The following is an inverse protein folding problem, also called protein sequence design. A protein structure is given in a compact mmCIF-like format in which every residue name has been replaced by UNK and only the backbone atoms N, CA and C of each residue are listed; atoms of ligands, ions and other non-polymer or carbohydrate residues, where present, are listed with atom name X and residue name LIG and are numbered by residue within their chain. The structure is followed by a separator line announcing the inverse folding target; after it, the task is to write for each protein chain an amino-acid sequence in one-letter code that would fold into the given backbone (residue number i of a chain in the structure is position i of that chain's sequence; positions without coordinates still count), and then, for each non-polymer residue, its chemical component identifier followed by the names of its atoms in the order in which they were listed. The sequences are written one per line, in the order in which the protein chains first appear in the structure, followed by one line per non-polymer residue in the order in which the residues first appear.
data_IF_121967892421
#
_entry.id   IF_121967892421
#
_cell.length_a   1.000
_cell.length_b   1.000
_cell.length_c   1.000
_cell.angle_alpha   90.00
_cell.angle_beta   90.00
_cell.angle_gamma   90.00
#
_symmetry.space_group_name_H-M   'P 1'
#
loop_
_entity.id
_entity.type
_entity.pdbx_description
1 polymer ?
#
# COMPACT_ATOMS: atom_id res chain seq x y z
N UNK A 1 9.73 -9.74 5.11
CA UNK A 1 9.45 -8.06 4.93
C UNK A 1 10.86 -7.15 4.70
N UNK A 2 10.70 -6.80 3.49
CA UNK A 2 11.55 -5.82 2.84
C UNK A 2 11.74 -6.12 1.29
N UNK A 3 12.44 -5.64 0.50
CA UNK A 3 13.15 -6.36 -0.51
C UNK A 3 14.17 -7.14 -0.65
N UNK A 4 14.26 -8.05 -1.13
CA UNK A 4 15.34 -9.15 -1.42
C UNK A 4 16.30 -8.59 -2.98
N UNK A 5 17.49 -9.15 -2.81
CA UNK A 5 18.39 -8.94 -4.09
C UNK A 5 17.49 -9.87 -5.19
N UNK A 6 16.91 -10.81 -5.18
CA UNK A 6 15.92 -11.21 -6.04
C UNK A 6 14.69 -10.54 -6.94
N UNK A 7 14.10 -10.10 -5.65
CA UNK A 7 13.27 -9.18 -5.92
C UNK A 7 14.30 -7.46 -7.10
N UNK A 8 15.30 -7.20 -6.39
CA UNK A 8 15.58 -5.93 -7.00
C UNK A 8 16.14 -6.68 -8.24
N UNK A 9 16.71 -7.87 -8.96
CA UNK A 9 17.22 -8.54 -10.37
C UNK A 9 16.03 -8.93 -10.55
N UNK A 10 14.84 -9.29 -10.71
CA UNK A 10 13.58 -9.15 -10.84
C UNK A 10 13.06 -7.87 -11.73
N UNK A 11 13.17 -6.66 -11.05
CA UNK A 11 13.02 -5.27 -11.97
C UNK A 11 14.19 -4.64 -12.12
N UNK A 12 15.28 -5.54 -12.59
CA UNK A 12 16.33 -5.16 -13.06
C UNK A 12 16.00 -5.64 -15.12
N UNK A 13 15.25 -6.90 -14.94
CA UNK A 13 15.15 -7.76 -15.77
C UNK A 13 14.32 -7.27 -16.31
N UNK A 14 12.90 -6.57 -15.46
CA UNK A 14 12.05 -5.96 -16.26
C UNK A 14 12.37 -4.73 -17.00
N UNK A 15 13.02 -3.93 -16.76
CA UNK A 15 13.26 -2.56 -17.12
C UNK A 15 14.11 -2.37 -18.31
N UNK A 16 15.48 -3.53 -18.29
CA UNK A 16 16.23 -3.43 -19.32
C UNK A 16 15.46 -4.05 -20.76
N UNK A 17 14.42 -5.23 -20.59
CA UNK A 17 13.35 -5.34 -21.60
C UNK A 17 12.63 -4.11 -22.57
N UNK A 18 12.70 -3.00 -21.37
CA UNK A 18 11.36 -1.87 -21.51
C UNK A 18 12.11 -0.58 -22.04
N UNK A 19 13.35 -0.53 -21.94
CA UNK A 19 14.53 0.73 -22.40
C UNK A 19 14.28 2.10 -21.62
N UNK A 20 13.95 1.91 -20.28
CA UNK A 20 13.58 3.03 -19.07
C UNK A 20 14.70 3.28 -18.50
N UNK A 21 15.98 3.71 -18.98
CA UNK A 21 17.36 3.38 -17.83
C UNK A 21 17.01 4.71 -16.88
N UNK A 22 16.15 5.69 -17.21
CA UNK A 22 16.57 6.51 -16.38
C UNK A 22 15.53 6.71 -14.78
N UNK A 23 14.42 6.09 -14.87
CA UNK A 23 13.59 5.61 -13.45
C UNK A 23 14.22 4.62 -12.89
N UNK A 24 14.98 3.45 -13.41
CA UNK A 24 16.06 2.92 -12.50
C UNK A 24 16.84 2.96 -11.29
N UNK A 25 17.21 4.68 -11.82
CA UNK A 25 18.20 5.07 -10.29
C UNK A 25 17.41 5.25 -9.44
N UNK A 26 16.22 5.74 -9.75
CA UNK A 26 15.53 6.57 -8.90
C UNK A 26 14.81 5.61 -7.80
N UNK A 27 14.29 4.15 -8.69
CA UNK A 27 13.68 2.65 -8.28
C UNK A 27 14.96 2.69 -7.21
N UNK A 28 15.70 2.28 -7.34
CA UNK A 28 16.72 1.70 -6.30
C UNK A 28 17.45 2.79 -5.39
N UNK A 29 17.41 3.74 -5.68
CA UNK A 29 17.60 5.12 -4.64
C UNK A 29 16.34 5.17 -3.31
N UNK A 30 15.11 4.34 -3.76
CA UNK A 30 14.41 4.53 -3.06
C UNK A 30 14.00 2.90 -2.03
N UNK A 31 14.57 2.12 -2.97
CA UNK A 31 14.41 0.48 -2.51
C UNK A 31 15.21 0.55 -1.21
N UNK A 32 16.32 1.22 -1.11
CA UNK A 32 17.36 0.82 0.14
C UNK A 32 16.50 1.10 1.47
N UNK A 33 15.34 2.12 1.14
CA UNK A 33 14.37 2.16 2.33
C UNK A 33 13.87 0.80 3.02
N UNK A 34 13.39 -0.11 2.19
CA UNK A 34 12.34 -0.83 2.19
C UNK A 34 13.88 -2.36 2.59
N UNK A 35 14.30 -2.18 3.38
CA UNK A 35 16.00 -2.83 3.35
C UNK A 35 16.51 -2.78 4.83
N UNK A 36 17.22 -3.96 5.57
CA UNK A 36 17.40 -5.17 5.09
C UNK A 36 16.31 -5.90 4.98
N UNK A 37 16.52 -7.04 4.38
CA UNK A 37 14.91 -8.04 4.47
C UNK A 37 15.06 -8.27 5.71
N UNK A 38 14.24 -8.77 6.61
CA UNK A 38 13.77 -9.12 7.75
C UNK A 38 12.93 -10.23 8.10
N UNK A 39 12.66 -10.83 9.36
CA UNK A 39 11.74 -11.56 9.26
C UNK A 39 11.14 -10.77 10.76
N UNK A 40 9.65 -10.66 10.31
CA UNK A 40 8.78 -10.13 11.13
C UNK A 40 7.44 -11.11 11.65
N UNK A 41 7.20 -10.78 12.86
CA UNK A 41 6.26 -11.85 13.58
C UNK A 41 5.06 -11.22 13.54
N UNK A 42 3.51 -11.54 12.54
CA UNK A 42 2.92 -11.08 12.63
C UNK A 42 1.78 -11.93 13.25
N UNK A 43 1.00 -11.55 14.48
CA UNK A 43 0.00 -12.10 15.06
C UNK A 43 -1.19 -11.67 14.00
N UNK A 44 -2.12 -12.30 14.48
CA UNK A 44 -3.21 -13.13 13.57
C UNK A 44 -4.23 -11.16 13.74
N UNK A 45 -4.74 -10.79 12.67
CA UNK A 45 -5.56 -10.10 12.87
C UNK A 45 -6.80 -10.23 11.81
N UNK A 46 -7.86 -8.96 11.93
CA UNK A 46 -8.91 -8.78 10.85
C UNK A 46 -8.15 -7.71 9.90
N UNK A 47 -8.32 -7.69 8.41
CA UNK A 47 -7.96 -6.81 7.31
C UNK A 47 -9.53 -6.46 6.59
N UNK A 48 -9.51 -5.54 6.27
CA UNK A 48 -10.24 -5.06 5.27
C UNK A 48 -10.31 -5.57 3.67
N UNK A 49 -10.93 -6.37 3.12
CA UNK A 49 -10.91 -6.83 1.83
C UNK A 49 -10.34 -5.61 0.79
N UNK A 50 -11.17 -4.76 0.84
CA UNK A 50 -11.05 -3.26 0.42
C UNK A 50 -10.39 -1.87 0.45
N UNK A 51 -9.38 -0.79 0.50
CA UNK A 51 -9.50 0.46 1.59
C UNK A 51 -11.53 0.97 1.34
N UNK A 52 -11.53 1.70 2.62
CA UNK A 52 -12.53 2.29 2.57
C UNK A 52 -13.25 3.10 1.44
N UNK A 53 -14.45 2.92 0.90
CA UNK A 53 -15.21 3.48 -0.07
C UNK A 53 -15.60 4.85 0.63
N UNK A 54 -15.78 5.71 -0.28
CA UNK A 54 -16.34 6.74 0.10
C UNK A 54 -17.60 7.15 0.91
N UNK A 55 -19.17 6.17 0.44
CA UNK A 55 -19.96 5.54 1.19
C UNK A 55 -19.74 5.24 2.47
N UNK A 56 -18.27 4.56 2.55
CA UNK A 56 -18.45 3.96 4.13
C UNK A 56 -17.37 5.02 4.69
N UNK A 57 -16.74 5.92 4.45
CA UNK A 57 -16.08 7.32 4.63
C UNK A 57 -17.14 7.94 5.09
N UNK A 58 -17.96 8.49 4.78
CA UNK A 58 -19.45 9.49 5.12
C UNK A 58 -20.10 8.79 5.91
N UNK A 59 -20.44 7.71 6.60
CA UNK A 59 -20.78 6.53 7.45
C UNK A 59 -19.97 7.37 9.17
N UNK A 60 -18.71 7.57 9.19
CA UNK A 60 -17.88 7.97 9.91
C UNK A 60 -17.68 9.44 9.85
N UNK A 61 -17.69 10.37 8.98
CA UNK A 61 -17.68 11.23 8.72
C UNK A 61 -18.96 11.90 7.54
N UNK A 62 -20.09 12.60 8.08
CA UNK A 62 -20.95 12.97 7.26
C UNK A 62 -20.74 13.85 6.42
N UNK A 63 -19.87 14.45 6.45
CA UNK A 63 -19.71 16.11 6.05
C UNK A 63 -18.46 15.38 4.80
N UNK A 64 -17.83 14.12 4.81
CA UNK A 64 -16.93 13.81 3.97
C UNK A 64 -17.24 14.16 2.02
N UNK A 65 -16.15 14.69 1.48
CA UNK A 65 -16.36 14.67 0.07
C UNK A 65 -14.91 14.48 -0.58
N UNK A 66 -15.01 13.71 -1.52
CA UNK A 66 -14.30 13.28 -2.07
C UNK A 66 -14.58 13.87 -3.45
N UNK A 67 -13.57 15.09 -4.33
CA UNK A 67 -13.84 15.38 -5.38
C UNK A 67 -13.22 14.70 -6.83
N UNK A 68 -12.78 13.82 -6.40
CA UNK A 68 -12.32 12.60 -7.45
C UNK A 68 -12.99 11.66 -7.69
N UNK A 69 -13.70 11.16 -6.38
CA UNK A 69 -14.89 10.21 -6.65
C UNK A 69 -15.81 10.26 -7.51
N UNK A 70 -15.68 8.92 -8.82
CA UNK A 70 -16.52 8.89 -9.38
C UNK A 70 -18.00 8.26 -8.77
N UNK A 71 -18.14 8.07 -7.46
CA UNK A 71 -19.24 7.15 -7.25
C UNK A 71 -19.05 6.71 -5.43
N UNK A 72 -20.28 6.48 -5.12
CA UNK A 72 -19.71 6.12 -3.24
C UNK A 72 -19.36 5.16 -3.26
N UNK A 73 -18.91 3.92 -4.16
CA UNK A 73 -18.31 2.77 -4.64
C UNK A 73 -16.90 2.90 -4.38
N UNK A 74 -16.52 4.49 -5.32
CA UNK A 74 -15.31 4.93 -5.47
C UNK A 74 -14.00 4.90 -3.91
N UNK A 75 -12.82 4.30 -3.81
CA UNK A 75 -11.95 4.17 -2.21
C UNK A 75 -11.57 5.73 -2.05
N UNK A 76 -12.03 6.25 -0.97
CA UNK A 76 -12.31 7.48 -0.33
C UNK A 76 -10.39 7.76 -0.35
N UNK A 77 -10.38 9.10 -0.61
CA UNK A 77 -9.07 9.47 -0.89
C UNK A 77 -8.93 10.80 0.69
N UNK A 78 -8.29 10.22 1.55
CA UNK A 78 -8.13 11.40 2.68
C UNK A 78 -6.94 12.15 2.71
N UNK A 79 -7.30 13.87 2.54
CA UNK A 79 -6.42 14.90 3.38
C UNK A 79 -6.03 14.99 4.22
N UNK A 80 -6.48 16.26 4.64
CA UNK A 80 -6.50 17.03 6.22
C UNK A 80 -7.57 16.45 6.68
N UNK A 81 -8.68 15.71 6.26
CA UNK A 81 -9.59 14.73 7.52
C UNK A 81 -9.24 13.41 7.92
N UNK A 82 -7.88 13.23 7.41
CA UNK A 82 -7.26 11.91 7.62
C UNK A 82 -7.73 11.48 9.28
N UNK A 83 -7.42 12.65 10.16
CA UNK A 83 -7.04 12.74 11.48
C UNK A 83 -8.45 12.24 12.39
N UNK A 84 -9.27 13.16 11.75
CA UNK A 84 -10.58 13.11 12.08
C UNK A 84 -11.87 11.89 11.90
N UNK A 85 -11.33 11.39 10.26
CA UNK A 85 -11.51 9.67 10.44
C UNK A 85 -11.25 8.58 11.14
N UNK A 86 -9.91 8.88 11.87
CA UNK A 86 -8.84 7.93 12.17
C UNK A 86 -9.14 7.92 14.09
N UNK A 87 -9.61 9.10 14.42
CA UNK A 87 -10.59 9.31 15.59
C UNK A 87 -12.06 8.95 15.81
N UNK A 88 -12.62 8.66 14.53
CA UNK A 88 -13.97 8.00 14.24
C UNK A 88 -14.61 7.44 14.01
N UNK A 89 -13.32 5.96 13.31
CA UNK A 89 -13.10 4.77 12.89
C UNK A 89 -13.09 4.00 14.87
N UNK A 90 -13.49 3.19 14.72
CA UNK A 90 -14.03 1.66 15.57
C UNK A 90 -12.41 0.70 14.90
N UNK A 91 -11.79 1.25 13.95
CA UNK A 91 -10.67 0.40 13.68
C UNK A 91 -9.45 1.28 14.05
N UNK A 92 -8.21 -0.02 13.31
CA UNK A 92 -7.14 1.16 13.56
C UNK A 92 -6.68 1.31 12.13
N UNK A 93 -5.01 1.24 11.44
CA UNK A 93 -4.40 1.31 10.40
C UNK A 93 -3.73 -0.02 10.86
N UNK A 94 -3.40 -0.81 9.36
CA UNK A 94 -2.27 -1.50 9.69
C UNK A 94 -0.94 -0.71 10.19
N UNK A 95 -0.09 -1.79 10.56
CA UNK A 95 1.52 -1.60 10.98
C UNK A 95 1.72 -1.76 9.12
N UNK A 96 3.22 -1.48 8.93
CA UNK A 96 3.63 -1.59 7.33
C UNK A 96 3.88 -3.07 7.10
N UNK A 97 3.80 -3.63 8.40
CA UNK A 97 4.70 -5.22 8.32
C UNK A 97 2.99 -5.83 8.27
N UNK A 98 2.10 -5.73 8.79
CA UNK A 98 0.73 -6.24 8.42
C UNK A 98 0.37 -5.53 7.05
N UNK A 99 0.19 -4.77 6.80
CA UNK A 99 0.48 -4.15 5.42
C UNK A 99 0.75 -5.19 4.14
N UNK A 100 2.05 -5.20 4.32
CA UNK A 100 3.22 -5.98 3.28
C UNK A 100 2.52 -7.45 3.80
N UNK A 101 2.59 -8.34 4.60
CA UNK A 101 2.27 -9.44 5.09
C UNK A 101 0.91 -9.53 4.08
N UNK A 102 0.01 -8.89 4.28
CA UNK A 102 -1.22 -9.18 3.81
C UNK A 102 -1.09 -9.03 2.29
N UNK A 103 -0.12 -7.96 1.83
CA UNK A 103 -0.06 -7.65 0.21
C UNK A 103 0.09 -8.88 -0.67
N UNK A 104 1.78 -9.26 0.29
CA UNK A 104 2.35 -10.62 -0.20
C UNK A 104 1.34 -11.90 -0.62
N UNK A 105 0.37 -11.58 0.56
CA UNK A 105 -0.46 -13.18 0.57
C UNK A 105 0.41 -14.41 0.24
N UNK A 106 1.59 -14.81 0.83
CA UNK A 106 2.57 -15.91 0.88
C UNK A 106 3.62 -15.83 -0.04
N UNK A 107 3.32 -14.70 -1.25
CA UNK A 107 4.55 -14.87 -2.61
C UNK A 107 5.76 -14.29 -1.89
N UNK A 108 7.33 -14.83 -2.49
CA UNK A 108 7.93 -14.03 -2.70
C UNK A 108 8.46 -13.15 -4.01
N UNK A 109 7.83 -13.28 -4.50
CA UNK A 109 7.94 -12.31 -6.07
C UNK A 109 7.90 -10.69 -5.53
N UNK A 110 7.55 -9.63 -6.59
CA UNK A 110 7.07 -8.51 -6.22
C UNK A 110 6.45 -8.25 -6.20
N UNK A 111 5.02 -8.69 -6.55
CA UNK A 111 3.92 -8.66 -6.51
C UNK A 111 2.93 -10.02 -6.16
N UNK A 112 1.69 -10.05 -5.83
CA UNK A 112 1.27 -11.16 -5.56
C UNK A 112 0.95 -12.05 -6.83
N UNK A 113 0.98 -11.08 -8.14
CA UNK A 113 0.24 -12.13 -9.73
C UNK A 113 1.87 -12.83 -10.02
N UNK A 114 3.06 -12.44 -9.21
CA UNK A 114 4.45 -12.66 -9.61
C UNK A 114 5.24 -11.53 -10.26
N UNK A 115 7.06 -12.01 -11.04
CA UNK A 115 7.83 -10.98 -10.71
C UNK A 115 7.56 -10.40 -12.20
N UNK A 116 6.57 -10.37 -13.11
CA UNK A 116 6.15 -9.71 -14.00
C UNK A 116 5.60 -8.88 -14.50
N UNK A 117 5.65 -7.63 -15.06
CA UNK A 117 4.89 -6.62 -15.21
C UNK A 117 3.28 -7.16 -15.13
N UNK A 118 2.56 -6.11 -14.09
CA UNK A 118 1.07 -6.96 -14.69
C UNK A 118 0.67 -6.57 -16.46
N UNK A 119 -0.34 -7.23 -16.46
CA UNK A 119 -0.64 -6.78 -17.90
C UNK A 119 -1.78 -5.35 -17.93
N UNK A 120 -1.61 -4.56 -18.86
CA UNK A 120 -2.43 -2.91 -18.92
C UNK A 120 -3.63 -3.69 -18.72
N UNK A 121 -4.42 -4.65 -18.82
CA UNK A 121 -5.76 -4.18 -18.80
C UNK A 121 -6.15 -4.87 -16.78
N UNK A 122 -5.34 -5.72 -16.70
CA UNK A 122 -5.18 -5.95 -15.28
C UNK A 122 -5.01 -4.68 -14.39
N UNK A 123 -4.22 -3.72 -14.42
CA UNK A 123 -3.92 -2.72 -13.93
C UNK A 123 -5.26 -1.78 -13.89
N UNK A 124 -5.59 -1.74 -15.30
CA UNK A 124 -6.91 -1.00 -15.47
C UNK A 124 -8.22 -1.14 -14.90
N UNK A 125 -8.12 -2.65 -14.48
CA UNK A 125 -9.43 -3.50 -14.11
C UNK A 125 -9.42 -2.98 -12.40
N UNK A 126 -7.61 -2.91 -11.64
CA UNK A 126 -7.74 -2.49 -10.39
C UNK A 126 -8.02 -1.47 -10.05
N UNK A 127 -8.23 -0.16 -11.22
CA UNK A 127 -8.75 1.55 -11.09
C UNK A 127 -9.96 1.11 -11.22
N UNK A 128 -10.50 0.67 -12.04
CA UNK A 128 -11.90 0.70 -12.75
C UNK A 128 -12.91 0.93 -10.89
N UNK A 129 -13.07 1.90 -10.77
CA UNK A 129 -14.07 1.92 -10.09
C UNK A 129 -15.72 1.16 -9.64
N UNK A 130 -15.41 1.11 -11.16
CA UNK A 130 -17.43 0.56 -11.44
C UNK A 130 -17.46 -0.92 -11.01
N UNK A 131 -16.44 -1.74 -11.08
CA UNK A 131 -16.51 -3.36 -10.84
C UNK A 131 -15.21 -3.76 -9.45
N UNK A 132 -15.46 -3.43 -8.49
CA UNK A 132 -14.44 -3.38 -7.11
C UNK A 132 -14.30 -4.79 -6.92
N UNK A 133 -15.60 -5.78 -7.33
CA UNK A 133 -15.93 -6.85 -7.76
C UNK A 133 -15.10 -7.59 -8.29
N UNK A 134 -14.48 -7.05 -9.27
CA UNK A 134 -13.31 -7.95 -10.64
C UNK A 134 -12.23 -7.38 -10.42
N UNK A 135 -11.49 -7.09 -9.63
CA UNK A 135 -10.28 -6.37 -9.02
C UNK A 135 -9.47 -7.89 -8.61
N UNK A 136 -8.82 -8.30 -9.24
CA UNK A 136 -8.02 -9.74 -8.85
C UNK A 136 -7.52 -9.90 -7.29
N UNK A 137 -8.24 -10.80 -6.50
CA UNK A 137 -7.73 -10.87 -5.65
C UNK A 137 -6.36 -11.98 -5.21
N UNK A 138 -6.09 -11.22 -4.04
CA UNK A 138 -4.58 -12.07 -3.57
C UNK A 138 -5.04 -13.26 -3.00
N UNK A 139 -4.02 -14.34 -2.38
CA UNK A 139 -4.17 -15.62 -2.14
C UNK A 139 -5.38 -15.65 -0.53
N UNK A 140 -5.07 -14.04 -0.12
CA UNK A 140 -5.64 -14.57 1.16
C UNK A 140 -7.12 -13.60 0.76
N UNK A 141 -7.47 -13.07 -0.12
CA UNK A 141 -9.01 -12.73 -0.95
C UNK A 141 -8.86 -11.24 -0.72
N UNK A 142 -7.80 -10.40 -0.74
CA UNK A 142 -7.55 -9.29 -0.39
C UNK A 142 -7.78 -8.26 -2.32
N UNK A 143 -8.69 -7.93 -2.36
CA UNK A 143 -8.76 -7.26 -3.74
C UNK A 143 -8.26 -5.65 -3.23
N UNK A 144 -7.75 -4.83 -4.71
CA UNK A 144 -6.98 -3.69 -4.76
C UNK A 144 -5.83 -3.75 -4.25
N UNK A 145 -5.49 -4.24 -3.94
CA UNK A 145 -3.71 -4.15 -3.31
C UNK A 145 -2.86 -3.43 -3.75
N UNK A 146 -2.50 -2.37 -3.43
CA UNK A 146 -1.64 -1.49 -4.18
C UNK A 146 -2.25 -0.65 -4.84
N UNK A 147 -3.55 -0.68 -4.96
CA UNK A 147 -4.24 0.25 -6.21
C UNK A 147 -4.13 1.65 -5.83
N UNK A 148 -3.96 2.10 -4.48
CA UNK A 148 -4.03 3.43 -3.98
C UNK A 148 -2.81 3.71 -2.89
N UNK A 149 -2.79 4.86 -2.61
CA UNK A 149 -1.89 5.15 -1.51
C UNK A 149 -2.64 5.03 -0.27
N UNK A 150 -1.91 3.45 0.16
CA UNK A 150 -1.95 2.98 1.79
C UNK A 150 -1.70 3.54 2.82
N UNK A 151 -2.11 4.09 3.55
CA UNK A 151 -1.29 4.60 5.12
C UNK A 151 -1.52 3.58 5.75
N UNK A 152 -0.13 3.52 6.56
CA UNK A 152 0.39 2.64 7.74
C UNK A 152 0.27 3.51 8.81
N UNK A 153 -0.09 2.72 10.42
CA UNK A 153 0.16 3.62 11.52
C UNK A 153 1.59 3.70 11.74
N UNK A 154 2.46 3.02 10.94
CA UNK A 154 3.81 3.66 11.26
C UNK A 154 4.53 4.61 10.76
N UNK A 155 5.64 5.35 11.54
CA UNK A 155 6.12 6.21 11.42
C UNK A 155 7.02 5.64 10.20
N UNK A 156 7.34 6.60 9.28
CA UNK A 156 8.81 6.40 8.72
C UNK A 156 9.92 6.76 9.02
N UNK A 157 10.67 5.22 8.41
CA UNK A 157 12.26 5.35 9.10
C UNK A 157 13.09 4.65 7.28
N UNK A 158 14.72 5.83 7.45
CA UNK A 158 15.06 5.61 6.33
C UNK A 158 15.69 4.00 5.84
N UNK A 159 15.43 3.02 7.07
CA UNK A 159 15.56 1.87 6.59
C UNK A 159 15.43 0.47 7.45
N UNK A 160 15.18 -0.52 7.63
CA UNK A 160 14.31 -1.77 8.35
C UNK A 160 15.87 -2.45 9.72
N UNK A 161 16.73 -1.68 9.71
CA UNK A 161 18.04 -1.96 10.45
C UNK A 161 17.61 -2.02 12.01
N UNK A 162 16.60 -1.02 12.45
CA UNK A 162 16.41 -1.28 13.92
C UNK A 162 14.75 -1.27 13.79
N UNK A 163 14.33 -1.61 13.19
CA UNK A 163 12.59 -1.79 13.37
C UNK A 163 12.64 -3.41 14.01
N UNK A 164 11.35 -2.93 14.71
CA UNK A 164 10.48 -4.03 15.66
C UNK A 164 10.57 -5.50 14.95
N UNK A 165 11.21 -6.42 15.73
CA UNK A 165 11.05 -7.96 14.90
C UNK A 165 9.34 -8.38 15.01
N UNK A 166 9.07 -7.62 15.80
CA UNK A 166 7.18 -7.71 15.72
C UNK A 166 6.66 -6.76 15.24
N UNK A 167 5.23 -6.82 14.50
CA UNK A 167 4.12 -6.23 13.61
C UNK A 167 3.92 -5.12 14.53
N UNK A 168 4.38 -4.60 15.73
CA UNK A 168 4.10 -3.26 15.88
C UNK A 168 4.46 -2.38 15.37
N UNK A 169 3.78 -0.85 15.36
CA UNK A 169 3.66 0.36 14.43
C UNK A 169 5.05 0.85 15.18
N UNK A 170 5.99 1.53 14.54
CA UNK A 170 6.88 2.17 14.57
C UNK A 170 6.31 3.50 15.33
N UNK A 171 6.73 4.24 16.42
CA UNK A 171 6.40 5.46 16.72
C UNK A 171 7.18 6.62 16.41
N UNK A 172 6.89 7.47 16.82
CA UNK A 172 7.56 8.74 17.11
C UNK A 172 7.12 10.09 16.36
N UNK A 173 8.03 11.19 16.14
CA UNK A 173 7.52 11.98 15.47
C UNK A 173 8.19 12.07 13.70
N UNK A 174 7.23 12.27 13.07
CA UNK A 174 7.67 12.42 11.76
C UNK A 174 6.46 11.42 10.93
N UNK A 175 6.22 11.83 9.43
CA UNK A 175 5.51 11.28 8.33
C UNK A 175 5.24 10.00 8.69
N UNK A 176 4.04 9.43 8.20
CA UNK A 176 3.51 7.97 8.50
C UNK A 176 3.81 7.80 7.05
N UNK A 177 4.28 6.38 7.37
CA UNK A 177 4.33 5.05 6.05
C UNK A 177 3.25 5.55 5.26
N UNK A 178 3.95 5.19 4.07
CA UNK A 178 2.19 4.76 2.91
C UNK A 178 2.74 3.57 2.10
N UNK A 179 1.82 2.72 1.49
CA UNK A 179 2.23 1.69 1.00
C UNK A 179 1.34 1.49 -0.44
N UNK A 180 2.08 0.86 -1.44
CA UNK A 180 0.91 0.71 -2.74
C UNK A 180 1.12 2.37 -3.56
N UNK A 181 0.20 2.58 -3.62
CA UNK A 181 0.23 3.47 -5.28
C UNK A 181 0.16 3.42 -6.48
N UNK A 182 -0.64 3.04 -6.61
CA UNK A 182 -0.28 3.56 -8.47
C UNK A 182 -0.70 5.09 -9.13
N UNK A 183 -0.22 5.28 -10.11
CA UNK A 183 -0.66 6.03 -10.65
C UNK A 183 0.58 7.26 -10.14
N UNK A 184 -0.56 8.87 -10.25
CA UNK A 184 0.48 10.13 -10.95
C UNK A 184 1.19 10.46 -9.32
N UNK A 185 1.25 9.63 -8.06
CA UNK A 185 1.46 10.31 -7.41
C UNK A 185 2.99 9.20 -6.74
N UNK A 186 3.48 8.32 -7.16
CA UNK A 186 4.45 8.05 -7.03
C UNK A 186 5.75 8.82 -7.51
N UNK A 187 6.94 8.96 -6.81
CA UNK A 187 8.22 9.31 -7.23
C UNK A 187 8.77 8.46 -8.42
N UNK A 188 7.64 7.78 -8.03
CA UNK A 188 8.57 6.46 -9.26
C UNK A 188 7.63 6.70 -11.02
N UNK A 189 7.00 7.99 -11.42
CA UNK A 189 6.12 8.17 -12.33
C UNK A 189 7.07 7.32 -13.68
N UNK A 190 6.62 6.70 -14.33
CA UNK A 190 7.11 5.97 -15.32
C UNK A 190 7.69 4.52 -14.85
N UNK A 191 8.06 4.37 -13.47
CA UNK A 191 7.94 3.15 -12.66
C UNK A 191 6.66 2.50 -12.41
N UNK A 192 6.22 1.68 -13.09
CA UNK A 192 4.55 0.94 -13.09
C UNK A 192 4.14 0.55 -11.64
N UNK A 193 2.74 1.02 -11.58
CA UNK A 193 2.45 0.61 -10.29
C UNK A 193 2.84 -1.18 -9.59
N UNK A 194 3.40 -1.67 -10.32
CA UNK A 194 3.76 -2.95 -9.48
C UNK A 194 4.84 -3.50 -8.49
N UNK A 195 5.76 -1.63 -8.68
CA UNK A 195 6.35 -1.51 -7.69
C UNK A 195 5.84 -1.50 -6.16
N UNK A 196 4.87 -1.95 -6.10
CA UNK A 196 3.46 -1.44 -4.75
C UNK A 196 4.57 -2.31 -3.27
N UNK A 197 5.55 -2.41 -3.31
CA UNK A 197 6.16 -3.05 -1.90
C UNK A 197 7.38 -1.87 -1.75
N UNK A 198 7.31 -0.51 -2.52
CA UNK A 198 8.15 0.48 -1.36
C UNK A 198 7.19 1.22 -0.64
N UNK A 199 8.43 1.65 0.22
CA UNK A 199 7.59 2.40 1.13
C UNK A 199 7.81 3.84 1.11
N UNK A 200 6.45 4.86 0.42
CA UNK A 200 6.90 6.31 0.63
C UNK A 200 6.57 6.69 2.14
N UNK A 201 6.68 8.20 2.28
CA UNK A 201 6.11 9.09 3.14
C UNK A 201 4.71 9.65 2.78
N UNK A 202 4.14 9.88 3.58
CA UNK A 202 2.64 10.54 3.44
C UNK A 202 3.11 11.94 2.71
N UNK A 203 4.20 12.64 2.99
CA UNK A 203 4.51 13.93 2.84
C UNK A 203 4.82 14.10 0.95
N UNK A 204 5.31 12.48 0.72
CA UNK A 204 5.56 12.45 -0.86
C UNK A 204 4.55 12.41 -1.51
N UNK A 205 3.70 11.99 -0.83
CA UNK A 205 2.50 11.08 -1.70
C UNK A 205 1.40 12.04 -1.59
N UNK A 206 1.72 13.41 -1.44
CA UNK A 206 1.07 14.67 -1.61
C UNK A 206 -0.74 14.06 -0.96
N UNK A 207 -1.19 13.69 0.24
CA UNK A 207 -2.43 14.16 0.58
C UNK A 207 -3.55 13.36 0.04
N UNK A 208 -3.92 12.55 -1.14
CA UNK A 208 -4.39 11.48 -1.45
C UNK A 208 -4.33 9.54 -0.55
N UNK A 209 -4.27 9.63 0.29
CA UNK A 209 -4.35 8.32 0.86
C UNK A 209 -5.45 7.97 1.51
N UNK A 210 -5.39 6.60 0.80
CA UNK A 210 -6.60 5.46 1.51
C UNK A 210 -6.33 4.88 2.75
N UNK A 211 -7.47 4.56 3.52
CA UNK A 211 -7.51 3.49 4.37
C UNK A 211 -8.25 1.82 4.24
N UNK A 212 -6.82 1.55 4.53
CA UNK A 212 -7.74 -0.22 4.74
C UNK A 212 -7.65 -0.21 6.29
N UNK A 213 -9.15 -0.40 6.76
CA UNK A 213 -8.75 -0.53 8.46
C UNK A 213 -8.45 -2.59 8.50
N UNK A 214 -7.80 -2.36 9.85
CA UNK A 214 -7.77 -3.72 10.92
C UNK A 214 -8.18 -3.59 11.79
N UNK A 215 -8.74 -4.84 12.33
CA UNK A 215 -9.03 -4.82 13.57
C UNK A 215 -7.96 -6.15 14.53
N UNK A 216 -8.25 -6.32 15.78
CA UNK A 216 -7.56 -7.51 16.18
C UNK A 216 -8.86 -8.77 15.97
N UNK A 217 -8.17 -10.25 16.06
CA UNK A 217 -9.43 -11.13 16.33
C UNK A 217 -10.02 -10.99 17.16
N UNK A 218 -11.29 -11.68 17.46
CA UNK A 218 -11.99 -11.77 18.13
C UNK A 218 -11.54 -12.41 19.56
N UNK A 219 -11.66 -12.24 20.54
CA UNK A 219 -11.03 -12.78 21.73
C UNK A 219 -12.28 -14.05 21.40
N UNK A 220 -12.02 -15.62 21.78
CA UNK A 220 -13.19 -16.38 21.99
C UNK A 220 -13.54 -16.65 23.50
#
# INVERSE_FOLDING_TARGET
MGLSDAELDAVRVIERSDGADDDLEAFFAGAVHARPVREVRVEPFLIARHPLTVAQARHWLPEYEDSFAESDSSTARFEDDLDDLLGALPFRLPSEAEWEYAARAGTTTLTFRGDGRPDEDQVLDDFADEERTASAENAFGLAAMGSANEICADVWIPHFTDAPADARPRTGDGPRVVRGGGGDLSPWQGCDEWLLLLSATRDESQDFTAVRPVAPMPTR
#
